data_IF_824797394076
#
_entry.id   IF_824797394076
#
_cell.length_a   1.000
_cell.length_b   1.000
_cell.length_c   1.000
_cell.angle_alpha   90.00
_cell.angle_beta   90.00
_cell.angle_gamma   90.00
#
_symmetry.space_group_name_H-M   'P 1'
#
loop_
_entity.id
_entity.type
_entity.pdbx_description
1 polymer ?
#
# COMPACT_ATOMS: atom_id res chain seq x y z
N UNK A 1 -24.18 -20.60 16.86
CA UNK A 1 -23.35 -20.43 15.33
C UNK A 1 -22.50 -19.12 16.18
N UNK A 2 -21.25 -19.31 16.38
CA UNK A 2 -20.25 -18.64 16.90
C UNK A 2 -20.01 -17.32 16.10
N UNK A 3 -20.21 -16.17 16.32
CA UNK A 3 -20.62 -14.91 15.94
C UNK A 3 -18.89 -13.91 16.31
N UNK A 4 -17.83 -14.00 15.22
CA UNK A 4 -16.38 -13.02 15.46
C UNK A 4 -16.80 -11.70 15.28
N UNK A 5 -16.47 -11.27 16.51
CA UNK A 5 -16.05 -9.62 16.55
C UNK A 5 -14.75 -9.54 15.55
N UNK A 6 -15.01 -7.94 14.64
CA UNK A 6 -13.79 -7.84 14.33
C UNK A 6 -13.56 -5.97 14.27
N UNK A 7 -12.36 -5.59 14.57
CA UNK A 7 -12.16 -4.03 14.13
C UNK A 7 -10.74 -3.91 12.53
N UNK A 8 -11.50 -2.84 12.23
CA UNK A 8 -11.02 -3.17 10.52
C UNK A 8 -10.22 -1.90 10.38
N UNK A 9 -9.50 -1.39 9.65
CA UNK A 9 -8.78 -0.28 8.98
C UNK A 9 -7.85 0.61 9.72
N UNK A 10 -7.48 -0.20 10.88
CA UNK A 10 -6.34 0.14 11.76
C UNK A 10 -4.90 0.38 11.19
N UNK A 11 -4.60 1.36 10.86
CA UNK A 11 -3.40 1.98 10.34
C UNK A 11 -2.25 1.22 10.94
N UNK A 12 -1.57 0.00 10.51
CA UNK A 12 -0.24 -0.27 11.43
C UNK A 12 0.86 0.30 10.28
N UNK A 13 0.66 1.16 9.20
CA UNK A 13 1.70 1.60 8.70
C UNK A 13 1.06 2.95 8.23
N UNK A 14 1.02 4.53 8.13
CA UNK A 14 0.53 5.05 8.07
C UNK A 14 0.83 5.51 6.32
N UNK A 15 0.03 5.93 5.39
CA UNK A 15 0.36 6.41 4.08
C UNK A 15 1.12 7.40 4.32
N UNK A 16 2.64 7.05 3.43
CA UNK A 16 3.65 8.09 3.05
C UNK A 16 4.45 8.00 2.26
N UNK A 17 5.37 9.01 1.80
CA UNK A 17 6.10 8.84 1.14
C UNK A 17 7.12 8.49 1.47
N UNK A 18 8.23 7.68 1.10
CA UNK A 18 9.07 7.35 1.42
C UNK A 18 10.36 7.63 0.57
N UNK A 19 11.57 8.29 0.63
CA UNK A 19 12.78 8.56 0.05
C UNK A 19 13.88 7.52 0.58
N UNK A 20 14.13 6.91 -0.83
CA UNK A 20 15.44 5.75 -0.63
C UNK A 20 16.36 6.88 -0.51
N UNK A 21 17.28 6.12 -0.18
CA UNK A 21 17.20 5.09 1.22
C UNK A 21 16.51 5.23 2.55
N UNK A 22 15.84 4.56 3.02
CA UNK A 22 15.46 4.48 4.66
C UNK A 22 14.57 3.72 4.92
N UNK A 23 14.20 3.34 6.02
CA UNK A 23 13.52 2.36 6.77
C UNK A 23 12.37 3.26 7.30
N UNK A 24 11.06 2.50 7.60
CA UNK A 24 10.07 3.21 8.26
C UNK A 24 9.70 1.56 8.92
N UNK A 25 9.41 2.42 10.53
CA UNK A 25 8.67 1.18 11.50
C UNK A 25 7.40 2.01 11.76
N UNK A 26 6.16 0.88 11.63
CA UNK A 26 4.88 1.39 11.66
C UNK A 26 4.94 1.12 13.24
N UNK A 27 3.39 1.56 13.55
CA UNK A 27 3.17 1.84 15.01
C UNK A 27 2.58 -0.05 15.76
N UNK A 28 3.34 -0.52 16.74
CA UNK A 28 2.98 -1.14 17.40
C UNK A 28 1.21 -0.90 17.51
N UNK A 29 0.95 -2.40 17.35
CA UNK A 29 -0.86 -2.67 17.81
C UNK A 29 -0.34 -3.56 18.83
N UNK A 30 -1.11 -3.51 20.31
CA UNK A 30 -1.42 -4.78 21.09
C UNK A 30 -2.94 -5.68 20.44
N UNK A 31 -2.31 -6.45 20.59
CA UNK A 31 -3.23 -7.81 19.86
C UNK A 31 -3.16 -8.83 21.17
N UNK A 32 -2.85 -8.80 22.64
CA UNK A 32 -2.83 -9.40 23.38
C UNK A 32 -4.24 -10.57 23.63
N UNK A 33 -5.16 -9.90 23.21
CA UNK A 33 -7.00 -10.10 23.02
C UNK A 33 -7.42 -10.31 22.03
N UNK A 34 -6.87 -10.58 21.12
CA UNK A 34 -7.14 -10.81 19.75
C UNK A 34 -7.15 -12.17 19.27
N UNK A 35 -7.25 -12.90 18.57
CA UNK A 35 -7.38 -14.12 17.94
C UNK A 35 -7.06 -14.13 16.58
N UNK A 36 -6.82 -13.31 15.65
CA UNK A 36 -6.42 -13.40 14.36
C UNK A 36 -6.39 -11.99 13.58
N UNK A 37 -5.36 -11.70 12.87
CA UNK A 37 -4.96 -10.86 12.13
C UNK A 37 -5.14 -11.29 10.17
N UNK A 38 -5.38 -9.71 9.61
CA UNK A 38 -5.14 -9.80 8.32
C UNK A 38 -4.38 -8.56 8.25
N UNK A 39 -2.91 -8.31 7.56
CA UNK A 39 -2.19 -7.31 7.13
C UNK A 39 -2.56 -6.71 5.82
N UNK A 40 -3.07 -5.95 5.42
CA UNK A 40 -3.26 -5.66 4.21
C UNK A 40 -1.98 -4.42 3.86
N UNK A 41 -0.87 -4.53 2.53
CA UNK A 41 0.34 -4.17 2.61
C UNK A 41 0.07 -2.94 0.85
N UNK A 42 0.88 -2.19 1.11
CA UNK A 42 0.49 -1.42 -0.36
C UNK A 42 2.07 -0.45 -0.57
N UNK A 43 2.51 -1.08 -1.72
CA UNK A 43 3.58 -0.09 -2.40
C UNK A 43 3.24 0.34 -3.57
N UNK A 44 3.89 1.19 -4.13
CA UNK A 44 4.14 2.01 -5.28
C UNK A 44 5.88 2.64 -5.44
N UNK A 45 6.09 2.65 -6.91
CA UNK A 45 6.99 3.31 -6.95
C UNK A 45 6.69 5.01 -7.38
N UNK A 46 7.62 5.89 -7.50
CA UNK A 46 6.84 6.89 -7.48
C UNK A 46 8.02 7.91 -8.34
N UNK A 47 8.60 7.28 -9.28
CA UNK A 47 10.31 7.91 -9.63
C UNK A 47 10.21 7.10 -11.21
N UNK A 48 9.99 7.47 -12.29
CA UNK A 48 10.11 6.99 -13.74
C UNK A 48 11.92 6.47 -13.65
N UNK A 49 12.18 5.88 -12.93
CA UNK A 49 14.19 5.35 -12.85
C UNK A 49 13.94 3.65 -12.62
N UNK A 50 15.03 3.38 -13.15
CA UNK A 50 15.14 1.88 -12.74
C UNK A 50 15.15 1.34 -11.42
N UNK A 51 13.98 0.42 -10.51
CA UNK A 51 14.62 0.37 -9.38
C UNK A 51 15.00 -1.01 -9.14
N UNK A 52 16.16 -1.30 -9.08
CA UNK A 52 17.08 -2.49 -8.67
C UNK A 52 16.79 -3.05 -7.20
N UNK A 53 16.19 -1.98 -6.35
CA UNK A 53 15.72 -2.48 -4.65
C UNK A 53 14.62 -1.65 -4.55
N UNK A 54 13.25 -2.02 -4.69
CA UNK A 54 12.05 -1.45 -4.30
C UNK A 54 11.97 -1.49 -2.84
N UNK A 55 12.35 -1.91 -1.96
CA UNK A 55 12.85 -2.38 -0.77
C UNK A 55 11.60 -3.39 -0.35
N UNK A 56 11.30 -3.85 0.78
CA UNK A 56 10.63 -4.81 1.36
C UNK A 56 9.97 -4.72 2.61
N UNK A 57 8.52 -5.23 3.13
CA UNK A 57 7.76 -5.07 4.31
C UNK A 57 8.53 -6.90 4.63
N UNK A 58 8.34 -5.94 6.13
CA UNK A 58 8.66 -7.24 7.28
C UNK A 58 7.35 -6.83 8.21
N UNK A 59 6.83 -8.05 8.06
CA UNK A 59 5.29 -7.94 9.23
C UNK A 59 6.60 -8.77 10.66
N UNK A 60 6.51 -8.10 11.88
CA UNK A 60 7.30 -8.53 12.88
C UNK A 60 6.04 -8.44 14.08
N UNK A 61 6.29 -9.53 15.05
CA UNK A 61 5.14 -10.05 16.38
C UNK A 61 6.65 -9.53 17.25
N UNK A 62 5.94 -9.60 18.44
CA UNK A 62 6.84 -9.62 19.50
C UNK A 62 5.81 -10.28 20.77
N UNK A 63 6.46 -11.02 21.55
CA UNK A 63 5.81 -11.17 22.51
C UNK A 63 5.72 -11.04 24.32
N UNK A 64 6.94 -9.62 24.11
CA UNK A 64 6.98 -8.70 25.12
C UNK A 64 5.52 -7.81 25.41
N UNK A 65 5.07 -7.22 26.25
CA UNK A 65 4.26 -6.55 26.26
C UNK A 65 4.36 -4.90 25.97
N UNK A 66 5.50 -4.12 26.09
CA UNK A 66 5.97 -2.77 25.88
C UNK A 66 7.36 -3.06 25.40
N UNK A 67 8.08 -2.15 25.26
CA UNK A 67 9.58 -2.02 24.38
C UNK A 67 9.75 -2.26 23.10
N UNK A 68 11.10 -2.08 22.84
CA UNK A 68 11.17 -2.23 21.20
C UNK A 68 12.66 -3.29 21.03
N UNK A 69 12.65 -4.29 21.80
CA UNK A 69 13.92 -5.25 21.86
C UNK A 69 13.58 -6.58 21.26
N UNK A 70 12.18 -6.72 21.46
CA UNK A 70 11.95 -8.26 21.07
C UNK A 70 10.79 -8.59 19.31
N UNK A 71 11.41 -8.33 18.49
CA UNK A 71 10.68 -8.10 17.63
C UNK A 71 11.17 -9.37 16.16
N UNK A 72 10.22 -10.33 16.33
CA UNK A 72 10.75 -11.63 15.36
C UNK A 72 9.69 -11.34 13.86
N UNK A 73 10.52 -11.34 12.64
CA UNK A 73 9.68 -11.45 11.56
C UNK A 73 9.48 -12.61 11.41
N UNK A 74 7.70 -12.31 10.94
CA UNK A 74 6.74 -13.62 10.42
C UNK A 74 6.50 -13.91 9.29
N UNK A 75 6.84 -12.73 8.20
CA UNK A 75 6.73 -12.88 6.79
C UNK A 75 6.87 -12.17 6.53
N UNK A 76 7.63 -11.98 5.18
CA UNK A 76 8.72 -10.70 4.02
C UNK A 76 8.16 -10.96 3.37
N UNK A 77 7.75 -9.65 2.66
CA UNK A 77 7.32 -9.37 1.23
C UNK A 77 8.07 -8.50 0.18
N UNK A 78 8.50 -8.71 -1.08
CA UNK A 78 9.74 -7.86 -1.79
C UNK A 78 8.43 -7.19 -3.14
N UNK A 79 9.24 -5.67 -3.02
CA UNK A 79 8.13 -5.18 -3.55
C UNK A 79 8.86 -5.66 -4.98
N UNK A 80 8.32 -5.02 -6.08
CA UNK A 80 8.65 -5.78 -7.60
C UNK A 80 9.61 -4.70 -8.15
N UNK A 81 10.89 -5.56 -8.89
CA UNK A 81 11.76 -4.72 -9.28
C UNK A 81 11.41 -4.49 -10.37
N UNK A 82 11.10 -2.97 -10.99
CA UNK A 82 10.61 -2.64 -12.03
C UNK A 82 10.84 -0.96 -12.76
N UNK A 83 10.45 -0.29 -13.77
CA UNK A 83 11.03 0.75 -13.79
C UNK A 83 9.35 1.63 -14.35
N UNK A 84 9.08 2.25 -13.70
CA UNK A 84 7.60 3.17 -13.65
C UNK A 84 7.86 3.84 -14.31
N UNK A 85 6.01 3.75 -15.24
CA UNK A 85 5.53 4.67 -16.38
C UNK A 85 5.07 5.50 -15.34
N UNK A 86 4.64 6.82 -15.81
CA UNK A 86 4.00 7.65 -15.42
C UNK A 86 3.42 8.57 -16.24
N UNK A 87 1.90 9.06 -16.41
CA UNK A 87 1.22 9.90 -16.62
C UNK A 87 0.43 10.89 -15.64
N UNK A 88 0.40 11.96 -16.22
CA UNK A 88 -0.47 13.03 -15.32
C UNK A 88 -2.05 13.07 -15.81
N UNK A 89 -2.89 13.22 -14.89
CA UNK A 89 -4.29 13.26 -15.76
C UNK A 89 -4.50 14.54 -15.91
N UNK A 90 -5.42 14.75 -16.95
CA UNK A 90 -5.35 15.98 -17.73
C UNK A 90 -7.28 16.89 -17.11
N UNK A 91 -8.19 15.94 -16.93
CA UNK A 91 -8.91 16.80 -16.20
C UNK A 91 -8.85 16.47 -14.49
N UNK A 92 -10.03 17.17 -14.00
CA UNK A 92 -10.64 16.84 -12.44
C UNK A 92 -11.48 15.81 -12.37
N UNK A 93 -10.76 14.69 -11.79
CA UNK A 93 -11.75 13.37 -11.93
C UNK A 93 -12.64 13.36 -10.22
N UNK A 94 -14.16 13.32 -10.44
CA UNK A 94 -14.42 13.30 -9.29
C UNK A 94 -14.25 11.88 -8.55
N UNK A 95 -14.79 12.23 -7.07
CA UNK A 95 -15.29 10.96 -6.30
C UNK A 95 -15.82 10.18 -7.24
N UNK A 96 -16.12 8.59 -7.14
CA UNK A 96 -16.64 7.43 -7.53
C UNK A 96 -16.43 7.53 -9.15
N UNK A 97 -15.63 8.16 -9.82
CA UNK A 97 -15.26 8.37 -11.28
C UNK A 97 -14.50 7.03 -12.01
N UNK A 98 -14.68 6.62 -12.87
CA UNK A 98 -14.26 5.06 -13.67
C UNK A 98 -13.12 5.41 -14.52
N UNK A 99 -13.55 6.60 -15.29
CA UNK A 99 -12.19 6.95 -16.52
C UNK A 99 -11.63 8.15 -16.42
N UNK A 100 -10.26 7.57 -15.91
CA UNK A 100 -9.17 8.54 -15.48
C UNK A 100 -8.91 9.23 -17.09
N UNK A 101 -9.39 10.35 -17.34
CA UNK A 101 -8.54 11.20 -18.60
C UNK A 101 -7.31 11.58 -18.88
N UNK A 102 -6.56 11.26 -19.73
CA UNK A 102 -5.00 11.09 -19.91
C UNK A 102 -4.57 11.40 -21.21
N UNK A 103 -3.31 12.15 -21.06
CA UNK A 103 -3.04 12.65 -22.61
C UNK A 103 -2.18 11.33 -23.39
N UNK A 104 -1.87 10.41 -22.76
CA UNK A 104 -1.14 9.22 -23.22
C UNK A 104 -1.53 8.10 -22.69
N UNK A 105 -1.43 7.15 -22.87
CA UNK A 105 -1.18 5.41 -22.27
C UNK A 105 -0.28 4.84 -22.27
N UNK A 106 0.98 5.62 -22.68
CA UNK A 106 1.99 4.57 -23.03
C UNK A 106 2.64 4.19 -22.12
N UNK A 107 3.06 2.81 -21.73
CA UNK A 107 3.31 2.05 -20.64
C UNK A 107 2.29 1.25 -19.42
N UNK A 108 0.94 1.69 -19.84
CA UNK A 108 -0.21 0.85 -18.95
C UNK A 108 -0.78 0.56 -20.36
N UNK A 109 -0.92 -1.12 -19.03
CA UNK A 109 -1.79 -2.18 -20.08
C UNK A 109 -2.97 -2.39 -19.29
N UNK A 110 -3.72 -2.69 -19.33
CA UNK A 110 -5.28 -3.43 -19.23
C UNK A 110 -4.67 -4.85 -17.98
N UNK A 111 -5.47 -4.52 -16.81
CA UNK A 111 -4.88 -5.37 -15.69
C UNK A 111 -3.66 -4.80 -14.86
N UNK A 112 -3.30 -3.53 -15.34
CA UNK A 112 -2.11 -3.16 -14.41
C UNK A 112 -2.86 -2.77 -13.05
N UNK A 113 -1.72 -2.48 -12.05
CA UNK A 113 -2.16 -2.36 -10.65
C UNK A 113 -1.23 -0.64 -10.79
N UNK A 114 -2.54 0.22 -10.22
CA UNK A 114 -2.20 1.49 -10.47
C UNK A 114 -1.96 2.02 -9.18
N UNK A 115 -1.05 3.21 -9.25
CA UNK A 115 -1.12 4.40 -7.71
C UNK A 115 -1.32 5.84 -8.20
N UNK A 116 -2.63 5.72 -8.12
CA UNK A 116 -3.16 7.52 -8.64
C UNK A 116 -2.95 8.13 -7.29
N UNK A 117 -1.65 8.87 -7.77
CA UNK A 117 -1.04 9.81 -6.51
C UNK A 117 -2.14 11.05 -6.71
N UNK A 118 -2.48 11.30 -5.21
CA UNK A 118 -2.89 12.50 -5.09
C UNK A 118 -1.36 13.95 -4.63
N UNK A 119 -0.92 14.81 -5.40
CA UNK A 119 -0.02 15.41 -5.30
C UNK A 119 0.30 16.52 -4.30
N UNK A 120 -0.88 16.58 -3.65
CA UNK A 120 -1.17 17.94 -2.73
C UNK A 120 -1.11 17.09 -1.27
N UNK A 121 -2.18 15.83 -1.40
CA UNK A 121 -2.42 14.93 -0.24
C UNK A 121 -2.08 13.62 -0.25
N UNK A 122 -0.96 13.21 0.34
CA UNK A 122 -0.77 11.26 0.03
C UNK A 122 -1.53 10.72 0.49
N UNK A 123 -2.16 10.55 1.81
CA UNK A 123 -3.06 10.45 2.18
C UNK A 123 -4.11 10.02 1.70
N UNK A 124 -4.19 10.93 0.49
CA UNK A 124 -5.85 10.53 0.00
C UNK A 124 -5.61 9.75 -1.81
N UNK A 125 -3.89 10.06 -1.75
CA UNK A 125 -3.72 9.11 -3.10
C UNK A 125 -4.85 7.40 -2.61
N UNK A 126 -4.38 6.89 -3.79
CA UNK A 126 -5.39 5.47 -4.02
C UNK A 126 -4.58 4.60 -4.55
N UNK A 127 -5.14 3.12 -4.58
CA UNK A 127 -4.64 2.41 -5.74
C UNK A 127 -5.75 1.45 -6.18
N UNK A 128 -5.68 1.45 -8.18
CA UNK A 128 -6.73 0.92 -8.33
C UNK A 128 -6.51 -0.23 -9.51
N UNK A 129 -7.34 -0.90 -9.80
CA UNK A 129 -6.92 -1.50 -10.66
C UNK A 129 -7.63 -0.77 -12.44
N UNK A 130 -6.43 -1.43 -13.62
CA UNK A 130 -6.88 -0.54 -14.36
C UNK A 130 -8.04 -1.58 -14.81
N UNK A 131 -8.94 -1.72 -15.64
CA UNK A 131 -9.74 -2.50 -16.52
C UNK A 131 -9.42 -2.41 -17.76
N UNK A 132 -9.41 -2.00 -18.58
CA UNK A 132 -9.14 -0.83 -20.09
C UNK A 132 -8.36 0.41 -20.39
N UNK A 133 -8.13 0.32 -21.38
CA UNK A 133 -6.91 1.62 -21.77
C UNK A 133 -7.76 1.97 -23.51
N UNK A 134 -8.23 3.26 -23.15
CA UNK A 134 -8.60 3.90 -24.69
C UNK A 134 -7.35 4.69 -25.20
N UNK A 135 -6.54 3.85 -26.11
CA UNK A 135 -5.38 4.39 -26.57
C UNK A 135 -5.21 6.46 -26.35
N UNK A 136 -4.61 6.36 -25.71
CA UNK A 136 -4.05 8.13 -25.64
C UNK A 136 -5.25 9.18 -25.64
N UNK A 137 -6.13 8.54 -24.62
CA UNK A 137 -7.38 9.18 -24.09
C UNK A 137 -7.82 9.26 -22.37
N UNK A 138 -8.11 7.36 -22.39
CA UNK A 138 -8.22 7.50 -20.49
C UNK A 138 -8.08 6.19 -20.05
N UNK A 139 -7.68 6.04 -19.09
CA UNK A 139 -7.58 4.48 -18.55
C UNK A 139 -8.77 4.64 -17.57
N UNK A 140 -9.31 3.27 -17.82
CA UNK A 140 -10.80 3.33 -17.01
C UNK A 140 -10.09 2.05 -16.07
N UNK A 141 -10.86 2.11 -14.69
CA UNK A 141 -10.21 1.69 -13.60
C UNK A 141 -11.65 0.78 -13.20
N UNK A 142 -11.45 -0.42 -12.82
CA UNK A 142 -12.66 -1.60 -12.41
C UNK A 142 -13.43 -0.36 -10.99
N UNK A 143 -12.66 -0.14 -10.13
CA UNK A 143 -13.65 0.64 -9.07
C UNK A 143 -13.39 2.02 -9.20
N UNK A 144 -14.45 2.76 -8.57
CA UNK A 144 -14.29 4.17 -9.08
C UNK A 144 -13.71 4.84 -7.54
N UNK A 145 -12.99 6.12 -8.15
CA UNK A 145 -11.91 6.62 -7.27
C UNK A 145 -12.87 7.18 -5.46
N UNK A 146 -12.12 6.99 -4.97
CA UNK A 146 -12.61 7.53 -3.51
C UNK A 146 -12.65 8.66 -3.05
N UNK A 147 -11.46 9.40 -3.49
CA UNK A 147 -11.12 10.61 -3.07
C UNK A 147 -11.41 11.22 -4.72
N UNK A 148 -11.53 13.07 -4.72
CA UNK A 148 -11.53 13.55 -5.82
C UNK A 148 -9.92 13.53 -6.34
N UNK A 149 -10.18 13.66 -8.14
CA UNK A 149 -8.17 14.01 -8.17
C UNK A 149 -7.93 15.14 -9.03
N UNK A 150 -7.08 15.52 -9.31
CA UNK A 150 -7.16 16.91 -9.99
C UNK A 150 -6.11 16.94 -10.88
N UNK A 151 -6.28 17.89 -12.34
CA UNK A 151 -5.35 17.56 -13.01
C UNK A 151 -3.46 17.77 -12.51
N UNK A 152 -3.64 17.65 -11.77
CA UNK A 152 -1.99 17.98 -11.47
C UNK A 152 -1.45 16.60 -10.73
N UNK A 153 -2.69 15.44 -10.59
CA UNK A 153 -2.32 13.92 -9.96
C UNK A 153 -2.08 13.43 -11.08
N UNK A 154 -1.26 12.51 -10.50
CA UNK A 154 -0.03 11.56 -11.71
C UNK A 154 -0.66 9.82 -10.67
N UNK A 155 -0.37 9.31 -12.40
CA UNK A 155 -0.52 7.51 -12.46
C UNK A 155 0.39 7.04 -12.41
N UNK A 156 0.62 5.85 -11.30
CA UNK A 156 1.86 4.99 -11.77
C UNK A 156 1.33 4.31 -11.81
N UNK A 157 2.26 2.91 -13.08
CA UNK A 157 2.11 2.04 -13.31
C UNK A 157 2.50 0.63 -12.62
N UNK A 158 3.36 1.46 -11.39
CA UNK A 158 3.85 0.22 -10.65
C UNK A 158 4.07 0.15 -9.09
N UNK A 159 3.00 -0.46 -9.06
CA UNK A 159 2.42 -0.60 -7.65
C UNK A 159 1.82 -2.56 -7.09
N UNK A 160 2.19 -2.45 -6.13
CA UNK A 160 1.98 -4.08 -5.44
C UNK A 160 1.03 -3.69 -4.20
N UNK A 161 0.35 -5.05 -4.36
CA UNK A 161 -0.76 -5.31 -2.87
C UNK A 161 0.11 -6.69 -2.23
N UNK A 162 -0.03 -6.64 -0.92
CA UNK A 162 0.86 -7.51 -0.39
C UNK A 162 -0.63 -8.56 1.04
N UNK A 163 -0.88 -9.73 1.41
CA UNK A 163 -1.63 -9.83 2.31
C UNK A 163 -0.79 -10.57 3.30
N UNK A 164 -0.46 -10.57 4.45
CA UNK A 164 -0.48 -11.52 5.46
C UNK A 164 -1.36 -11.81 6.54
N UNK A 165 -1.82 -13.12 6.70
CA UNK A 165 -2.65 -13.68 8.11
C UNK A 165 -1.72 -14.40 8.91
N UNK A 166 -2.21 -14.29 10.28
CA UNK A 166 -1.49 -14.56 11.36
C UNK A 166 -2.80 -14.72 12.36
N UNK A 167 -2.13 -16.06 13.26
CA UNK A 167 -3.38 -16.52 14.45
C UNK A 167 -2.56 -15.56 15.60
N UNK A 168 -3.12 -15.06 16.31
CA UNK A 168 -2.82 -13.99 17.26
C UNK A 168 -3.05 -14.77 18.88
N UNK A 169 -3.43 -16.10 18.45
CA UNK A 169 -3.47 -16.83 19.86
C UNK A 169 -2.47 -16.56 20.98
N UNK A 170 -1.02 -16.45 20.35
CA UNK A 170 -0.16 -16.74 21.65
C UNK A 170 0.83 -14.96 20.89
N UNK A 171 0.25 -13.99 20.62
CA UNK A 171 0.79 -12.94 20.12
C UNK A 171 0.66 -11.45 20.70
N UNK A 172 1.58 -10.92 21.26
CA UNK A 172 0.94 -9.71 22.18
C UNK A 172 1.31 -8.52 21.40
N UNK A 173 2.19 -8.32 20.66
CA UNK A 173 2.25 -6.99 19.63
C UNK A 173 2.43 -7.49 18.36
N UNK A 174 2.15 -6.80 17.21
CA UNK A 174 2.53 -6.84 15.73
C UNK A 174 3.07 -5.31 15.51
N UNK A 175 3.78 -5.47 14.32
CA UNK A 175 3.77 -3.74 14.10
C UNK A 175 4.28 -4.36 12.22
N UNK A 176 4.89 -3.89 11.79
CA UNK A 176 4.82 -4.02 10.01
C UNK A 176 6.66 -2.63 10.16
N UNK A 177 7.38 -3.44 9.38
CA UNK A 177 8.47 -2.53 9.04
C UNK A 177 8.50 -2.28 7.61
N UNK A 178 9.02 -1.21 7.04
CA UNK A 178 9.19 -1.31 5.44
C UNK A 178 10.77 -0.71 5.46
N UNK A 179 11.56 -1.71 5.03
CA UNK A 179 13.18 -1.82 4.31
C UNK A 179 13.40 -1.34 3.38
N UNK A 180 13.82 -0.14 2.70
CA UNK A 180 14.24 0.42 1.66
C UNK A 180 15.65 1.17 1.61
N UNK A 181 16.92 -0.03 2.40
CA UNK A 181 18.33 0.85 2.25
C UNK A 181 18.84 -0.10 1.01
N UNK A 182 20.31 0.73 0.96
CA UNK A 182 20.44 0.48 -0.18
C UNK A 182 21.60 1.71 -1.17
N UNK A 183 22.15 1.27 -2.03
CA UNK A 183 22.64 2.33 -3.05
C UNK A 183 22.10 2.91 -4.36
N UNK A 184 21.36 2.17 -5.01
CA UNK A 184 19.83 2.41 -5.55
C UNK A 184 18.90 1.99 -5.45
N UNK A 185 17.73 2.85 -5.58
CA UNK A 185 16.52 1.91 -5.71
C UNK A 185 15.81 3.56 -5.80
N UNK A 186 14.46 3.09 -6.23
CA UNK A 186 13.70 4.51 -6.54
C UNK A 186 12.64 5.29 -5.41
N UNK A 187 12.51 6.23 -5.33
CA UNK A 187 11.59 6.63 -3.90
C UNK A 187 10.02 6.21 -4.40
N UNK A 188 9.55 5.65 -3.54
CA UNK A 188 8.33 5.12 -3.36
C UNK A 188 7.08 5.83 -2.09
N UNK A 189 5.85 5.46 -2.16
CA UNK A 189 4.64 5.31 -1.25
C UNK A 189 4.39 3.88 -0.85
N UNK A 190 4.03 4.18 0.47
CA UNK A 190 3.48 2.80 1.67
C UNK A 190 2.89 3.11 1.72
N UNK A 191 1.47 1.59 2.51
CA UNK A 191 0.56 2.09 3.42
C UNK A 191 0.63 0.44 4.33
N UNK A 192 -0.28 0.45 5.40
CA UNK A 192 -0.55 -0.91 6.21
C UNK A 192 -1.31 -0.64 6.81
N UNK A 193 -2.64 -1.42 6.47
CA UNK A 193 -3.88 -1.40 7.05
C UNK A 193 -3.44 -2.94 8.37
N UNK A 194 -4.52 -3.02 9.10
CA UNK A 194 -4.68 -4.32 10.11
C UNK A 194 -6.22 -4.52 10.32
N UNK A 195 -6.48 -5.53 10.38
CA UNK A 195 -7.94 -6.03 10.77
C UNK A 195 -7.61 -7.21 11.46
N UNK A 196 -8.24 -7.18 12.61
CA UNK A 196 -8.18 -8.01 13.34
C UNK A 196 -9.87 -8.86 13.90
N UNK A 197 -9.96 -10.50 14.32
CA UNK A 197 -10.97 -11.25 14.85
C UNK A 197 -10.69 -10.60 16.35
N UNK A 198 -11.70 -10.46 16.78
CA UNK A 198 -11.53 -9.81 18.35
C UNK A 198 -11.84 -10.81 19.58
N UNK A 199 -13.25 -11.56 19.58
CA UNK A 199 -13.98 -12.07 20.49
C UNK A 199 -14.48 -13.10 19.40
N UNK A 200 -15.23 -14.08 20.22
CA UNK A 200 -16.30 -14.92 19.75
C UNK A 200 -17.82 -15.34 20.96
N UNK A 201 -18.99 -15.12 20.22
CA UNK A 201 -19.69 -14.11 20.99
C UNK A 201 -20.37 -15.86 20.84
#
# INVERSE_FOLDING_TARGET
MATISKTAGTAILAHQAVNHPATVVGSAQDVSTKLAATILLFHASVEAAANTNPGKFLVQVSGSASGNEDWVTVSEFDATISTADTEAMTATEPAAETVLVVASTTGFTANDLLYIQDTTVVADSEWGRCQEIVTDTSINLVDGLTNEKDNADVIWNDADLFVAQLDLTAITRIRTVFQHEGAAGANCHIKGLLVTGDSIA
#
